data_IF_717520212662
#
_entry.id   IF_717520212662
#
_cell.length_a   1.000
_cell.length_b   1.000
_cell.length_c   1.000
_cell.angle_alpha   90.00
_cell.angle_beta   90.00
_cell.angle_gamma   90.00
#
_symmetry.space_group_name_H-M   'P 1'
#
loop_
_entity.id
_entity.type
_entity.pdbx_description
1 polymer ?
#
# COMPACT_ATOMS: atom_id res chain seq x y z
N UNK A 1 -8.69 12.19 -2.95
CA UNK A 1 -9.08 10.74 -3.09
C UNK A 1 -10.46 10.94 -1.95
N UNK A 2 -11.39 11.24 -1.88
CA UNK A 2 -12.43 11.45 -1.28
C UNK A 2 -13.88 10.79 -1.73
N UNK A 3 -13.82 10.17 -2.25
CA UNK A 3 -15.26 9.54 -3.09
C UNK A 3 -15.57 8.56 -2.43
N UNK A 4 -16.72 7.70 -2.77
CA UNK A 4 -16.82 6.13 -2.21
C UNK A 4 -15.91 5.39 -2.86
N UNK A 5 -16.00 4.21 -2.59
CA UNK A 5 -14.97 3.08 -2.98
C UNK A 5 -15.33 2.22 -4.35
N UNK A 6 -13.96 2.43 -5.38
CA UNK A 6 -14.39 2.20 -6.62
C UNK A 6 -13.72 0.63 -7.15
N UNK A 7 -13.87 0.05 -8.09
CA UNK A 7 -13.65 -1.30 -8.30
C UNK A 7 -11.95 -1.04 -8.91
N UNK A 8 -11.17 -1.55 -8.60
CA UNK A 8 -9.48 -1.09 -9.56
C UNK A 8 -8.89 -0.55 -8.45
N UNK A 9 -9.31 -0.07 -7.25
CA UNK A 9 -8.73 0.49 -5.85
C UNK A 9 -8.31 -0.02 -5.10
N UNK A 10 -7.64 -0.12 -4.06
CA UNK A 10 -6.83 -0.95 -3.02
C UNK A 10 -7.92 -0.40 -1.67
N UNK A 11 -8.51 -1.46 -0.82
CA UNK A 11 -8.97 -1.28 0.54
C UNK A 11 -7.90 -2.43 1.61
N UNK A 12 -8.12 -1.57 2.43
CA UNK A 12 -7.38 -1.95 3.77
C UNK A 12 -8.45 -2.47 4.78
N UNK A 13 -8.90 -3.76 4.67
CA UNK A 13 -9.49 -4.92 6.10
C UNK A 13 -8.91 -4.89 7.10
N UNK A 14 -9.54 -3.90 8.48
CA UNK A 14 -8.79 -4.68 9.72
C UNK A 14 -10.30 -4.88 10.72
N UNK A 15 -9.96 -6.08 10.99
CA UNK A 15 -10.48 -6.96 12.23
C UNK A 15 -10.52 -6.25 13.73
N UNK A 16 -11.16 -6.92 14.30
CA UNK A 16 -11.84 -6.92 15.92
C UNK A 16 -10.43 -6.78 16.54
N UNK A 17 -9.46 -7.59 16.07
CA UNK A 17 -7.64 -8.10 16.79
C UNK A 17 -7.08 -7.20 16.21
N UNK A 18 -7.13 -6.06 15.40
CA UNK A 18 -6.45 -5.08 14.38
C UNK A 18 -5.55 -5.98 13.54
N UNK A 19 -5.97 -7.13 12.52
CA UNK A 19 -5.00 -7.94 11.69
C UNK A 19 -5.99 -6.85 10.83
N UNK A 20 -4.63 -6.67 9.36
CA UNK A 20 -4.54 -5.95 8.45
C UNK A 20 -4.68 -6.61 7.19
N UNK A 21 -5.58 -6.24 6.29
CA UNK A 21 -5.98 -7.26 4.98
C UNK A 21 -5.72 -6.27 4.19
N UNK A 22 -4.79 -6.00 3.16
CA UNK A 22 -4.68 -5.74 2.24
C UNK A 22 -5.21 -5.95 0.71
N UNK A 23 -6.28 -5.82 -0.01
CA UNK A 23 -6.92 -6.00 -0.85
C UNK A 23 -7.02 -5.38 -2.30
N UNK A 24 -7.31 -5.87 -3.54
CA UNK A 24 -7.68 -4.89 -4.68
C UNK A 24 -9.26 -5.91 -4.74
N UNK A 25 -10.10 -4.55 -4.37
CA UNK A 25 -11.18 -4.18 -5.28
C UNK A 25 -11.79 -4.75 -7.02
N UNK A 26 -12.26 -5.69 -6.76
CA UNK A 26 -12.92 -6.32 -8.04
C UNK A 26 -14.90 -6.68 -7.62
N UNK A 27 -15.33 -6.10 -8.76
CA UNK A 27 -16.60 -6.47 -8.90
C UNK A 27 -17.16 -7.73 -9.10
N UNK A 28 -18.16 -8.11 -8.48
CA UNK A 28 -17.82 -10.16 -7.71
C UNK A 28 -17.30 -10.87 -7.60
N UNK A 29 -15.85 -10.56 -6.72
CA UNK A 29 -14.89 -11.02 -6.15
C UNK A 29 -15.74 -11.07 -4.85
N UNK A 30 -14.20 -11.76 -4.10
CA UNK A 30 -14.94 -12.05 -2.32
C UNK A 30 -13.72 -12.09 -1.74
N UNK A 31 -12.88 -11.42 -0.78
CA UNK A 31 -11.90 -11.95 0.42
C UNK A 31 -12.57 -12.86 1.12
N UNK A 32 -11.79 -13.40 1.12
CA UNK A 32 -11.70 -14.91 2.08
C UNK A 32 -10.64 -15.01 2.61
N UNK A 33 -10.95 -15.51 4.35
CA UNK A 33 -10.34 -15.20 5.48
C UNK A 33 -10.65 -16.65 6.84
N UNK A 34 -10.09 -16.39 7.22
CA UNK A 34 -9.87 -17.38 8.32
C UNK A 34 -11.86 -16.81 9.03
N UNK A 35 -12.60 -15.69 8.99
CA UNK A 35 -13.37 -14.98 9.30
C UNK A 35 -14.64 -14.78 8.27
N UNK A 36 -14.15 -16.01 7.06
CA UNK A 36 -14.93 -16.42 6.09
C UNK A 36 -15.14 -15.64 5.31
N UNK A 37 -16.06 -15.19 4.27
CA UNK A 37 -15.91 -14.36 3.18
C UNK A 37 -16.88 -13.15 3.35
N UNK A 38 -16.06 -11.94 2.57
CA UNK A 38 -16.57 -10.72 2.35
C UNK A 38 -16.65 -10.05 0.70
N UNK A 39 -17.94 -10.14 0.61
CA UNK A 39 -18.16 -9.55 -0.87
C UNK A 39 -17.59 -8.28 -1.24
N UNK A 40 -16.77 -8.03 -2.31
CA UNK A 40 -16.05 -7.05 -2.97
C UNK A 40 -17.03 -5.51 -3.05
N UNK A 41 -18.60 -6.18 -3.41
CA UNK A 41 -19.79 -5.67 -3.95
C UNK A 41 -20.09 -5.05 -2.91
N UNK A 42 -20.05 -5.33 -1.38
CA UNK A 42 -20.41 -4.20 -0.57
C UNK A 42 -19.93 -3.46 0.04
N UNK A 43 -18.40 -3.30 -0.63
CA UNK A 43 -17.84 -1.58 -0.37
C UNK A 43 -17.88 -1.18 -1.29
N UNK A 44 -17.55 -1.58 -2.71
CA UNK A 44 -17.56 -0.78 -4.00
C UNK A 44 -18.96 0.09 -3.99
N UNK A 45 -18.96 1.40 -3.62
CA UNK A 45 -19.91 2.39 -3.90
C UNK A 45 -20.26 2.96 -2.13
N UNK A 46 -19.34 2.17 -1.43
CA UNK A 46 -19.70 2.52 0.16
C UNK A 46 -18.14 3.80 0.45
N UNK A 47 -18.54 4.22 1.65
CA UNK A 47 -17.78 5.82 1.68
C UNK A 47 -16.42 4.84 2.28
N UNK A 48 -15.17 5.72 2.73
CA UNK A 48 -14.24 5.39 3.44
C UNK A 48 -14.36 5.59 5.31
N UNK A 49 -14.07 4.46 5.57
CA UNK A 49 -14.26 3.96 7.11
C UNK A 49 -15.56 3.20 7.40
N UNK A 50 -16.34 2.88 6.17
CA UNK A 50 -17.36 1.69 6.26
C UNK A 50 -16.93 0.65 6.79
N UNK A 51 -18.32 -0.42 7.71
CA UNK A 51 -18.11 -1.40 8.40
C UNK A 51 -18.54 -2.65 7.78
N UNK A 52 -17.59 -3.53 7.53
CA UNK A 52 -17.70 -4.64 6.81
C UNK A 52 -18.26 -6.20 7.78
N UNK A 53 -19.43 -6.95 7.27
CA UNK A 53 -20.04 -7.86 7.96
C UNK A 53 -19.39 -9.15 7.09
N UNK A 54 -18.53 -9.92 7.99
CA UNK A 54 -17.83 -11.11 6.73
C UNK A 54 -19.30 -12.84 7.23
N UNK A 55 -19.20 -13.55 6.51
CA UNK A 55 -20.00 -14.73 7.02
C UNK A 55 -20.01 -15.67 8.11
N UNK A 56 -19.17 -15.32 8.86
CA UNK A 56 -19.23 -15.99 9.91
C UNK A 56 -19.71 -15.09 11.40
N UNK A 57 -19.81 -13.80 10.87
CA UNK A 57 -20.90 -12.40 11.31
C UNK A 57 -19.31 -11.64 12.31
N UNK A 58 -18.62 -12.05 11.73
CA UNK A 58 -17.21 -10.97 12.52
C UNK A 58 -17.05 -9.51 11.41
N UNK A 59 -16.95 -8.90 12.31
CA UNK A 59 -17.00 -7.15 11.49
C UNK A 59 -16.09 -7.14 11.45
N UNK A 60 -15.67 -6.59 10.26
CA UNK A 60 -14.01 -5.78 9.57
C UNK A 60 -14.58 -4.08 9.58
N UNK A 61 -13.42 -3.39 9.38
CA UNK A 61 -13.55 -1.77 8.47
C UNK A 61 -12.89 -1.91 8.27
N UNK A 62 -12.96 -0.77 6.81
CA UNK A 62 -12.60 -0.82 5.52
C UNK A 62 -12.24 0.81 5.36
N UNK A 63 -10.64 0.42 5.24
CA UNK A 63 -10.24 2.28 4.89
C UNK A 63 -9.25 2.12 3.40
N UNK A 64 -8.84 3.42 3.16
CA UNK A 64 -8.38 3.63 2.34
C UNK A 64 -6.15 3.27 2.34
N UNK A 65 -5.62 2.15 2.09
CA UNK A 65 -4.35 1.89 3.29
C UNK A 65 -3.43 3.34 2.81
N UNK A 66 -2.56 3.58 3.67
CA UNK A 66 -1.75 4.69 4.28
C UNK A 66 -0.47 3.85 3.06
N UNK A 67 0.35 4.61 2.93
CA UNK A 67 1.76 4.00 2.15
C UNK A 67 2.24 3.09 3.41
N UNK A 68 2.44 3.41 4.58
CA UNK A 68 2.97 2.20 5.66
C UNK A 68 2.24 1.27 5.36
N UNK A 69 0.96 1.53 5.54
CA UNK A 69 0.31 0.09 5.21
C UNK A 69 0.26 -0.94 4.12
N UNK A 70 0.55 -0.18 3.02
CA UNK A 70 0.83 -1.08 1.52
C UNK A 70 2.53 -1.54 1.91
N UNK A 71 3.29 -0.63 2.27
CA UNK A 71 4.56 -1.44 2.48
C UNK A 71 4.90 -2.92 3.69
N UNK A 72 3.76 -2.88 4.02
CA UNK A 72 3.82 -3.73 4.82
C UNK A 72 3.17 -4.50 4.66
N UNK A 73 2.20 -4.82 3.78
CA UNK A 73 1.77 -5.71 3.07
C UNK A 73 1.74 -6.07 1.56
N UNK A 74 2.33 -5.45 0.15
CA UNK A 74 3.12 -5.89 -0.31
C UNK A 74 3.64 -6.75 -0.84
N UNK A 75 3.97 -7.33 -1.88
CA UNK A 75 4.75 -8.55 -2.24
C UNK A 75 6.26 -8.19 -2.23
N UNK A 76 7.08 -9.02 -1.83
CA UNK A 76 8.29 -8.35 -1.44
C UNK A 76 9.55 -9.66 -2.84
N UNK A 77 10.11 -8.87 -3.41
CA UNK A 77 10.59 -9.54 -4.08
C UNK A 77 12.31 -9.25 -3.55
N UNK A 78 12.66 -8.61 -2.64
CA UNK A 78 13.49 -8.19 -1.77
C UNK A 78 13.59 -7.87 -0.40
N UNK A 79 14.18 -7.66 0.67
CA UNK A 79 14.31 -7.12 2.06
C UNK A 79 13.90 -5.73 1.80
N UNK A 80 12.91 -4.71 2.47
CA UNK A 80 12.68 -3.88 2.45
C UNK A 80 13.01 -3.14 3.57
N UNK A 81 13.12 -1.36 3.12
CA UNK A 81 13.52 -0.78 4.48
C UNK A 81 12.23 -0.29 4.92
N UNK A 82 11.75 -0.15 6.02
CA UNK A 82 10.40 -0.05 6.84
C UNK A 82 10.21 1.29 6.99
N UNK A 83 8.79 1.77 7.24
CA UNK A 83 8.57 3.19 7.03
C UNK A 83 9.23 3.84 8.32
N UNK A 84 9.75 3.30 9.43
CA UNK A 84 10.63 4.14 10.24
C UNK A 84 11.67 4.67 9.73
N UNK A 85 12.34 3.71 9.19
CA UNK A 85 14.08 3.90 8.06
C UNK A 85 13.43 4.83 7.20
N UNK A 86 12.20 4.79 6.33
CA UNK A 86 12.39 5.28 5.41
C UNK A 86 12.08 7.14 5.63
N UNK A 87 11.36 7.36 6.65
CA UNK A 87 11.13 8.44 6.98
C UNK A 87 12.22 9.45 7.90
N UNK A 88 13.29 8.54 8.17
CA UNK A 88 14.51 8.96 9.02
C UNK A 88 15.71 9.36 7.70
N UNK A 89 15.41 8.59 6.78
CA UNK A 89 16.20 8.49 5.46
C UNK A 89 16.05 9.78 4.40
N UNK A 90 14.80 10.06 4.81
CA UNK A 90 14.05 11.29 4.19
C UNK A 90 14.11 12.70 4.64
N UNK A 91 14.28 12.47 5.95
CA UNK A 91 14.69 13.37 6.66
C UNK A 91 16.22 14.50 6.70
N UNK A 92 17.11 12.66 7.01
CA UNK A 92 18.43 12.97 7.25
C UNK A 92 18.99 13.32 5.48
N UNK A 93 18.51 12.82 4.41
CA UNK A 93 18.86 13.59 3.36
C UNK A 93 18.73 14.76 3.05
N UNK A 94 18.29 15.43 3.90
CA UNK A 94 17.21 16.62 3.03
C UNK A 94 16.77 16.65 2.07
N UNK A 95 15.41 15.91 1.72
CA UNK A 95 14.80 15.76 0.56
C UNK A 95 13.35 16.44 0.54
N UNK A 96 13.47 17.45 -0.26
CA UNK A 96 12.22 18.08 -0.36
C UNK A 96 11.74 18.32 -2.04
N UNK A 97 10.43 18.55 -1.84
CA UNK A 97 9.40 18.80 -3.44
C UNK A 97 10.67 19.46 -4.65
N UNK A 98 10.50 18.42 -5.67
CA UNK A 98 11.73 19.18 -6.88
C UNK A 98 12.97 18.40 -6.24
N UNK A 99 13.57 17.86 -5.50
CA UNK A 99 14.93 17.47 -5.31
C UNK A 99 14.97 16.24 -6.61
N UNK A 100 16.13 15.95 -6.87
CA UNK A 100 16.98 15.24 -7.63
C UNK A 100 17.56 14.31 -6.75
N UNK A 101 17.30 12.80 -7.17
CA UNK A 101 17.46 11.41 -5.90
C UNK A 101 17.83 10.49 -6.52
N UNK A 102 19.35 10.35 -6.51
CA UNK A 102 19.69 8.36 -6.87
C UNK A 102 19.27 7.73 -5.52
N UNK A 103 18.64 6.41 -6.19
CA UNK A 103 19.02 5.32 -5.60
C UNK A 103 19.48 4.14 -5.93
N UNK A 104 20.25 2.97 -5.47
CA UNK A 104 20.40 1.53 -5.44
C UNK A 104 20.80 0.91 -4.46
N UNK A 105 20.11 -0.19 -4.50
CA UNK A 105 19.11 -0.52 -4.97
C UNK A 105 17.54 -0.09 -5.20
N UNK A 106 16.64 -0.72 -5.85
CA UNK A 106 15.48 -0.62 -6.44
C UNK A 106 14.44 -1.66 -5.12
N UNK A 107 15.37 -2.90 -4.94
CA UNK A 107 14.64 -3.98 -4.16
C UNK A 107 13.48 -4.15 -4.31
N UNK A 108 12.49 -3.89 -3.16
CA UNK A 108 10.36 -4.04 -3.75
C UNK A 108 10.45 -2.78 -3.52
N UNK A 109 11.27 -1.45 -3.38
CA UNK A 109 10.50 -0.32 -4.09
C UNK A 109 9.80 0.65 -2.42
N UNK A 110 9.96 0.31 -1.60
CA UNK A 110 9.52 0.87 -0.32
C UNK A 110 9.89 1.99 -0.40
N UNK A 111 11.29 2.54 -0.01
CA UNK A 111 11.98 3.39 -0.72
C UNK A 111 11.81 4.30 -1.80
N UNK A 112 11.81 4.11 -2.69
CA UNK A 112 11.07 5.04 -3.76
C UNK A 112 10.10 5.20 -3.69
N UNK A 113 9.16 4.55 -3.38
CA UNK A 113 8.01 5.53 -3.02
C UNK A 113 7.93 6.18 -1.97
N UNK A 114 8.42 6.21 -1.05
CA UNK A 114 8.88 7.52 0.36
C UNK A 114 9.28 8.43 -0.23
N UNK A 115 10.57 8.08 -1.11
CA UNK A 115 10.99 9.67 -1.74
C UNK A 115 10.16 9.82 -3.20
N UNK A 116 9.06 9.10 -3.84
CA UNK A 116 8.39 9.56 -4.82
C UNK A 116 7.21 10.37 -3.84
N UNK A 117 6.91 10.15 -2.96
CA UNK A 117 6.30 10.79 -2.08
C UNK A 117 6.54 12.56 -1.58
N UNK A 118 7.97 12.51 -0.90
CA UNK A 118 8.88 13.61 -0.50
C UNK A 118 9.54 14.20 -1.29
N UNK A 119 9.75 14.02 -3.43
CA UNK A 119 10.30 14.60 -4.20
C UNK A 119 9.48 15.14 -5.05
N UNK A 120 7.75 14.60 -4.81
CA UNK A 120 6.65 15.21 -5.54
C UNK A 120 6.67 15.49 -6.93
N UNK A 121 5.68 16.24 -7.78
CA UNK A 121 5.30 15.65 -8.94
C UNK A 121 7.17 16.78 -9.46
N UNK A 122 7.37 17.52 -9.12
CA UNK A 122 8.09 18.30 -9.93
C UNK A 122 9.79 17.80 -9.69
N UNK A 123 9.76 16.72 -8.95
CA UNK A 123 10.94 15.81 -8.54
C UNK A 123 11.41 14.53 -9.66
N UNK A 124 12.70 13.97 -9.60
CA UNK A 124 12.50 13.10 -9.88
C UNK A 124 13.58 12.18 -9.17
N UNK A 125 13.74 10.83 -8.65
CA UNK A 125 14.26 9.57 -8.67
C UNK A 125 14.85 8.87 -9.69
N UNK A 126 16.11 8.59 -9.64
CA UNK A 126 17.23 8.19 -10.75
C UNK A 126 17.05 6.45 -9.63
N UNK A 127 16.30 5.17 -9.80
CA UNK A 127 16.56 3.69 -8.88
C UNK A 127 17.42 2.84 -9.84
N UNK A 128 18.11 2.37 -9.67
CA UNK A 128 19.40 1.59 -10.08
C UNK A 128 19.49 0.10 -9.71
N UNK A 129 18.64 -0.81 -10.23
CA UNK A 129 18.72 -2.30 -9.52
C UNK A 129 19.74 -3.20 -11.07
N UNK A 130 20.45 -3.60 -10.08
CA UNK A 130 21.46 -4.51 -10.88
C UNK A 130 20.88 -6.15 -11.13
N UNK A 131 20.04 -6.35 -10.28
CA UNK A 131 19.27 -7.88 -10.26
C UNK A 131 17.84 -7.75 -11.20
N UNK A 132 18.17 -8.69 -12.18
CA UNK A 132 16.70 -8.40 -13.26
C UNK A 132 15.34 -9.06 -12.37
N UNK A 133 15.64 -9.75 -11.63
CA UNK A 133 14.50 -10.63 -10.38
C UNK A 133 14.42 -9.66 -9.16
N UNK A 134 15.01 -8.52 -9.00
CA UNK A 134 14.61 -7.39 -8.38
C UNK A 134 13.99 -6.65 -9.08
N UNK A 135 14.08 -5.82 -10.30
CA UNK A 135 13.62 -5.04 -11.04
C UNK A 135 12.32 -5.48 -11.57
N UNK A 136 12.21 -7.19 -11.82
CA UNK A 136 10.99 -6.93 -12.40
C UNK A 136 9.83 -6.85 -10.90
N UNK A 137 10.28 -6.95 -10.25
CA UNK A 137 9.25 -7.19 -8.62
C UNK A 137 9.58 -5.43 -8.14
N UNK A 138 9.96 -4.42 -8.33
CA UNK A 138 9.81 -3.30 -8.11
C UNK A 138 9.31 -2.77 -8.43
N UNK A 139 7.64 -2.32 -7.33
CA UNK A 139 6.72 -1.48 -6.94
C UNK A 139 5.71 -2.05 -7.93
#
# INVERSE_FOLDING_TARGET
MSGPFEAGERALFIDSRGRRYLIMLAAGKQFHSHLGTVAHDDLIGAPDGSELKASSGARLRAFRPTLADFVLKMQRGAQVIYPKDVALIVAYADIFPGAKVLEAGSGSGSLTLGLARAVGPSGLIVSYELREDHLERAV
#
